data_IF_925975306832
#
_entry.id   IF_925975306832
#
_cell.length_a   1.000
_cell.length_b   1.000
_cell.length_c   1.000
_cell.angle_alpha   90.00
_cell.angle_beta   90.00
_cell.angle_gamma   90.00
#
_symmetry.space_group_name_H-M   'P 1'
#
loop_
_entity.id
_entity.type
_entity.pdbx_description
1 polymer ?
#
# COMPACT_ATOMS: atom_id res chain seq x y z
N UNK A 1 -14.84 10.63 18.46
CA UNK A 1 -13.73 11.05 17.71
C UNK A 1 -14.23 10.39 16.93
N UNK A 2 -14.03 11.32 15.80
CA UNK A 2 -13.75 10.85 13.90
C UNK A 2 -12.91 9.84 14.11
N UNK A 3 -13.20 8.85 13.22
CA UNK A 3 -13.08 7.99 12.88
C UNK A 3 -11.17 8.33 11.72
N UNK A 4 -10.17 8.15 11.84
CA UNK A 4 -9.07 8.48 11.48
C UNK A 4 -9.12 7.54 9.95
N UNK A 5 -8.96 8.45 9.00
CA UNK A 5 -8.46 8.38 7.50
C UNK A 5 -7.86 6.88 7.78
N UNK A 6 -7.83 5.83 6.93
CA UNK A 6 -6.48 5.07 6.55
C UNK A 6 -6.07 4.81 5.36
N UNK A 7 -4.37 5.10 5.40
CA UNK A 7 -4.09 5.47 4.00
C UNK A 7 -2.68 3.79 3.54
N UNK A 8 -3.57 3.38 2.35
CA UNK A 8 -2.71 1.78 2.12
C UNK A 8 -1.51 2.54 1.53
N UNK A 9 -0.65 2.24 1.88
CA UNK A 9 0.80 2.24 1.24
C UNK A 9 1.30 1.36 0.18
N UNK A 10 1.20 1.91 -1.09
CA UNK A 10 1.34 0.72 -2.22
C UNK A 10 2.72 1.21 -2.79
N UNK A 11 3.80 0.63 -2.54
CA UNK A 11 5.26 1.33 -3.05
C UNK A 11 6.30 -0.08 -3.17
N UNK A 12 7.40 0.57 -3.88
CA UNK A 12 8.27 -0.46 -4.17
C UNK A 12 9.33 -0.50 -2.76
N UNK A 13 9.19 -1.75 -2.59
CA UNK A 13 10.38 -1.58 -1.54
C UNK A 13 11.59 -2.73 -1.45
N UNK A 14 12.40 -2.75 -2.63
CA UNK A 14 13.40 -3.44 -2.92
C UNK A 14 14.38 -3.65 -2.06
N UNK A 15 15.00 -2.14 -1.74
CA UNK A 15 15.95 -1.93 -1.59
C UNK A 15 16.05 -0.73 -0.14
N UNK A 16 16.96 -0.80 0.26
CA UNK A 16 16.88 0.26 1.42
C UNK A 16 16.71 1.75 1.54
N UNK A 17 16.86 2.66 0.06
CA UNK A 17 16.43 3.82 -0.10
C UNK A 17 14.77 3.74 -0.45
N UNK A 18 13.82 2.99 -1.32
CA UNK A 18 12.92 2.63 -1.45
C UNK A 18 12.26 2.42 0.26
N UNK A 19 12.91 1.74 1.07
CA UNK A 19 12.08 1.23 1.87
C UNK A 19 12.33 2.86 3.07
N UNK A 20 12.92 3.21 3.36
CA UNK A 20 13.82 4.40 3.93
C UNK A 20 12.67 5.74 3.39
N UNK A 21 12.54 6.03 2.36
CA UNK A 21 11.37 6.92 1.53
C UNK A 21 10.12 6.29 2.13
N UNK A 22 9.75 4.97 1.70
CA UNK A 22 8.56 5.10 2.04
C UNK A 22 8.15 4.93 3.56
N UNK A 23 9.20 4.90 4.62
CA UNK A 23 9.26 5.05 6.08
C UNK A 23 8.54 6.84 6.07
N UNK A 24 9.48 7.43 5.78
CA UNK A 24 9.70 8.57 5.95
C UNK A 24 8.04 10.01 5.34
N UNK A 25 8.03 8.99 4.21
CA UNK A 25 6.37 9.50 3.94
C UNK A 25 5.49 8.62 5.13
N UNK A 26 5.83 7.40 5.70
CA UNK A 26 4.57 6.91 6.58
C UNK A 26 4.38 7.44 7.43
N UNK A 27 5.76 8.04 8.36
CA UNK A 27 5.68 9.03 9.37
C UNK A 27 5.46 10.39 9.53
N UNK A 28 5.40 10.76 8.29
CA UNK A 28 5.32 12.07 7.55
C UNK A 28 3.31 12.54 7.55
N UNK A 29 2.83 11.26 7.17
CA UNK A 29 1.21 11.48 7.13
C UNK A 29 0.80 10.86 8.58
N UNK A 30 1.31 10.00 9.37
CA UNK A 30 1.07 9.28 10.66
C UNK A 30 1.03 10.99 11.50
N UNK A 31 2.24 11.43 11.68
CA UNK A 31 2.17 13.01 12.13
C UNK A 31 0.96 14.05 11.61
N UNK A 32 0.38 13.62 10.72
CA UNK A 32 -0.73 14.36 10.02
C UNK A 32 -2.47 13.89 10.92
N UNK A 33 -2.27 12.89 11.37
CA UNK A 33 -3.37 12.03 12.19
C UNK A 33 -3.86 11.00 11.02
N UNK A 34 -3.50 10.50 10.22
CA UNK A 34 -3.41 9.45 9.28
C UNK A 34 -3.07 8.36 10.06
N UNK A 35 -4.23 7.27 9.34
CA UNK A 35 -3.68 6.13 10.32
C UNK A 35 -2.91 5.13 8.63
N UNK A 36 -1.74 4.25 8.81
CA UNK A 36 -1.31 3.52 7.96
C UNK A 36 -1.56 2.38 8.06
N UNK A 37 -1.84 1.86 6.46
CA UNK A 37 -1.75 0.47 5.99
C UNK A 37 0.06 0.45 5.42
N UNK A 38 0.98 0.20 6.45
CA UNK A 38 2.32 -0.01 5.49
C UNK A 38 2.86 -1.48 5.31
N UNK A 39 2.92 -2.18 4.20
CA UNK A 39 2.96 -3.71 4.28
C UNK A 39 4.47 -4.10 4.04
N UNK A 40 5.04 -3.16 4.41
CA UNK A 40 7.08 -3.25 4.39
C UNK A 40 6.86 -3.39 6.26
N UNK A 41 6.01 -2.81 7.32
CA UNK A 41 6.22 -2.71 8.81
C UNK A 41 4.97 -4.34 8.69
N UNK A 42 3.88 -4.16 8.36
CA UNK A 42 2.41 -4.05 8.73
C UNK A 42 2.48 -5.84 8.23
N UNK A 43 2.97 -5.74 7.26
CA UNK A 43 2.64 -7.30 6.23
C UNK A 43 3.79 -8.30 6.85
N UNK A 44 4.60 -9.10 5.80
CA UNK A 44 5.30 -10.51 6.00
C UNK A 44 6.59 -10.35 5.42
N UNK A 45 7.52 -10.67 6.06
CA UNK A 45 8.70 -10.97 5.57
C UNK A 45 8.97 -12.51 5.16
N UNK A 46 9.18 -12.83 3.61
CA UNK A 46 9.34 -14.11 3.04
C UNK A 46 10.10 -15.06 4.31
N UNK A 47 10.96 -14.45 4.53
CA UNK A 47 12.28 -15.62 5.09
C UNK A 47 11.56 -15.90 6.48
N UNK A 48 11.09 -14.89 7.24
CA UNK A 48 10.35 -15.24 8.69
C UNK A 48 9.57 -16.37 8.73
N UNK A 49 7.96 -15.74 7.63
CA UNK A 49 7.35 -16.31 7.19
C UNK A 49 7.35 -17.84 6.90
N UNK A 50 8.28 -18.17 5.84
CA UNK A 50 8.79 -19.69 5.55
C UNK A 50 9.49 -20.24 6.78
N UNK A 51 10.15 -19.44 7.82
CA UNK A 51 10.34 -19.89 8.81
C UNK A 51 9.61 -20.87 10.16
N UNK A 52 8.82 -19.65 10.44
CA UNK A 52 7.43 -20.33 10.82
C UNK A 52 6.78 -21.45 10.20
N UNK A 53 6.52 -21.46 9.09
CA UNK A 53 5.43 -22.18 8.55
C UNK A 53 6.08 -23.77 8.71
N UNK A 54 7.57 -24.17 8.68
CA UNK A 54 8.26 -25.23 8.55
C UNK A 54 7.73 -26.25 9.96
N UNK A 55 7.25 -25.49 10.52
CA UNK A 55 6.07 -26.29 12.41
C UNK A 55 4.87 -27.06 11.61
N UNK A 56 4.56 -26.82 10.54
CA UNK A 56 3.22 -27.13 9.90
C UNK A 56 3.05 -27.73 8.84
N UNK A 57 3.73 -26.78 8.34
CA UNK A 57 3.92 -27.68 6.78
C UNK A 57 4.79 -28.30 6.48
N UNK A 58 4.95 -29.40 5.41
CA UNK A 58 6.41 -29.72 4.46
C UNK A 58 6.64 -28.68 3.37
N UNK A 59 7.84 -29.32 3.47
CA UNK A 59 9.03 -28.54 2.63
C UNK A 59 8.57 -28.02 1.36
N UNK A 60 7.56 -28.99 0.58
CA UNK A 60 7.11 -28.50 -1.10
C UNK A 60 5.89 -27.84 -0.62
N UNK A 61 5.25 -27.59 0.56
CA UNK A 61 4.14 -26.96 0.17
C UNK A 61 4.61 -25.12 0.69
N UNK A 62 5.69 -24.71 1.43
CA UNK A 62 6.46 -23.64 2.33
C UNK A 62 5.62 -22.31 1.13
N UNK A 63 6.98 -22.90 -0.11
CA UNK A 63 6.95 -21.46 -1.43
C UNK A 63 5.86 -21.28 -1.71
N UNK A 64 4.86 -21.85 -1.63
CA UNK A 64 3.12 -21.51 -2.21
C UNK A 64 2.75 -20.90 -0.99
N UNK A 65 2.81 -21.48 -0.11
CA UNK A 65 2.09 -20.91 1.44
C UNK A 65 2.51 -19.27 1.31
N UNK A 66 3.64 -18.96 1.21
CA UNK A 66 4.19 -17.77 1.90
C UNK A 66 3.75 -16.76 0.51
N UNK A 67 3.84 -17.62 -0.52
CA UNK A 67 3.22 -16.34 -1.50
C UNK A 67 1.62 -16.09 -1.72
N UNK A 68 0.76 -17.34 -1.20
CA UNK A 68 -0.56 -17.32 -1.19
C UNK A 68 -1.19 -16.69 -0.01
N UNK A 69 -0.29 -16.63 1.29
CA UNK A 69 -0.42 -15.98 2.76
C UNK A 69 0.15 -14.03 2.18
N UNK A 70 0.73 -14.01 1.95
CA UNK A 70 1.43 -12.74 1.59
C UNK A 70 0.43 -12.01 0.63
N UNK A 71 -0.13 -12.36 -0.34
CA UNK A 71 -0.93 -12.34 -1.72
C UNK A 71 -2.19 -11.55 -1.09
N UNK A 72 -3.03 -13.19 -0.44
CA UNK A 72 -3.99 -12.41 1.16
C UNK A 72 -4.16 -11.47 1.65
N UNK A 73 -2.85 -11.59 2.49
CA UNK A 73 -2.71 -10.48 3.46
C UNK A 73 -3.08 -8.94 2.49
N UNK A 74 -2.02 -8.92 1.87
CA UNK A 74 -1.94 -7.08 1.16
C UNK A 74 -3.64 -7.42 0.53
N UNK A 75 -3.92 -7.99 -1.00
CA UNK A 75 -4.88 -7.91 -1.45
C UNK A 75 -5.63 -8.02 -1.40
N UNK A 76 -6.52 -9.01 -0.27
CA UNK A 76 -7.80 -9.28 0.58
C UNK A 76 -7.88 -8.97 2.04
N UNK A 77 -7.03 -8.20 3.03
CA UNK A 77 -6.85 -8.13 3.72
C UNK A 77 -7.09 -6.68 4.34
N UNK A 78 -5.34 -6.17 4.17
CA UNK A 78 -5.54 -4.59 4.45
C UNK A 78 -5.90 -3.61 3.34
N UNK A 79 -5.51 -4.03 1.82
CA UNK A 79 -6.16 -2.89 0.73
C UNK A 79 -7.52 -2.78 0.63
N UNK A 80 -8.54 -3.95 1.15
CA UNK A 80 -9.94 -3.18 1.08
C UNK A 80 -10.53 -2.62 2.26
N UNK A 81 -9.70 -2.78 3.44
CA UNK A 81 -9.75 -2.38 4.95
C UNK A 81 -9.16 -0.79 5.11
N UNK A 82 -8.66 -0.25 3.42
CA UNK A 82 -8.08 0.86 3.36
C UNK A 82 -9.18 2.07 3.35
N UNK A 83 -9.03 3.49 3.50
CA UNK A 83 -10.08 4.27 2.75
C UNK A 83 -9.54 5.04 1.42
N UNK A 84 -8.10 5.16 1.30
CA UNK A 84 -7.63 5.66 -0.01
C UNK A 84 -5.83 5.19 0.10
N UNK A 85 -5.73 4.66 -1.28
CA UNK A 85 -4.25 4.22 -1.67
C UNK A 85 -3.65 5.47 -1.83
N UNK A 86 -2.53 5.36 -1.36
CA UNK A 86 -1.00 6.65 -2.14
C UNK A 86 0.06 5.21 -2.60
N UNK A 87 0.39 5.44 -3.89
CA UNK A 87 0.79 4.47 -4.72
C UNK A 87 2.58 5.26 -5.14
N UNK A 88 3.09 5.12 -4.60
CA UNK A 88 4.54 5.37 -5.27
C UNK A 88 4.91 4.68 -6.57
N UNK A 89 4.74 5.83 -7.60
CA UNK A 89 5.04 5.82 -9.40
C UNK A 89 6.11 6.13 -9.86
N UNK A 90 6.95 6.30 -8.84
CA UNK A 90 8.68 6.60 -9.44
C UNK A 90 9.32 5.37 -10.03
N UNK A 91 9.44 5.55 -10.90
CA UNK A 91 10.73 4.41 -11.70
C UNK A 91 11.51 4.02 -11.40
N UNK A 92 12.09 2.52 -11.31
CA UNK A 92 11.13 1.32 -12.54
C UNK A 92 9.88 1.30 -11.56
N UNK A 93 8.82 1.00 -12.66
CA UNK A 93 7.78 1.20 -11.86
C UNK A 93 7.40 -0.47 -11.19
N UNK A 94 6.91 -0.99 -9.78
CA UNK A 94 6.74 -2.80 -9.14
C UNK A 94 5.10 -2.75 -9.75
N UNK A 95 5.49 -4.06 -10.36
CA UNK A 95 3.99 -4.76 -10.72
C UNK A 95 3.13 -5.15 -9.93
N UNK A 96 3.74 -5.40 -8.49
CA UNK A 96 2.92 -4.90 -7.15
C UNK A 96 1.82 -3.71 -7.10
N UNK A 97 2.93 -2.67 -7.05
CA UNK A 97 2.08 -1.75 -7.01
C UNK A 97 1.01 -1.33 -8.08
N UNK A 98 1.47 -1.86 -9.78
CA UNK A 98 0.11 -1.83 -10.61
C UNK A 98 -0.97 -2.45 -10.33
N UNK A 99 -0.69 -3.57 -9.88
CA UNK A 99 -1.52 -4.89 -9.38
C UNK A 99 -2.52 -4.08 -8.09
N UNK A 100 -2.18 -3.18 -7.24
CA UNK A 100 -2.89 -3.19 -6.25
C UNK A 100 -3.66 -1.75 -6.53
N UNK A 101 -3.03 -0.92 -7.10
CA UNK A 101 -3.61 0.58 -7.74
C UNK A 101 -5.01 -0.40 -8.68
N UNK A 102 -5.07 -1.31 -9.06
CA UNK A 102 -6.11 -1.46 -10.09
C UNK A 102 -6.98 -2.63 -9.53
N UNK A 103 -6.68 -3.09 -8.50
CA UNK A 103 -7.74 -3.85 -7.68
C UNK A 103 -8.28 -2.97 -6.76
N UNK A 104 -7.61 -1.73 -6.39
CA UNK A 104 -8.13 -0.99 -5.42
C UNK A 104 -9.55 0.24 -6.40
N UNK A 105 -8.81 0.36 -7.62
CA UNK A 105 -10.12 0.98 -8.62
C UNK A 105 -11.59 -0.05 -8.83
N UNK A 106 -11.01 -1.25 -8.91
CA UNK A 106 -12.15 -2.05 -9.00
C UNK A 106 -12.80 -2.35 -7.99
N UNK A 107 -12.41 -1.92 -6.47
CA UNK A 107 -12.78 -1.99 -5.41
C UNK A 107 -14.10 -0.27 -4.65
N UNK A 108 -13.50 -0.07 -5.79
CA UNK A 108 -14.04 1.87 -5.40
C UNK A 108 -12.92 2.88 -4.60
N UNK A 109 -12.22 2.07 -4.44
CA UNK A 109 -11.43 3.18 -3.10
C UNK A 109 -10.16 4.11 -3.97
N UNK A 110 -10.22 4.86 -3.78
CA UNK A 110 -9.95 6.42 -4.44
C UNK A 110 -8.38 6.19 -4.26
N UNK A 111 -7.54 6.12 -5.50
CA UNK A 111 -6.03 6.29 -5.40
C UNK A 111 -5.65 7.27 -5.80
N UNK A 112 -4.33 7.60 -5.11
CA UNK A 112 -3.39 8.90 -5.37
C UNK A 112 -2.24 8.30 -5.33
N UNK A 113 -2.11 8.92 -6.74
CA UNK A 113 -0.54 8.63 -7.08
C UNK A 113 0.04 9.72 -7.17
N UNK A 114 1.64 8.96 -6.46
CA UNK A 114 2.93 9.87 -6.02
C UNK A 114 3.83 9.94 -7.47
N UNK A 115 4.51 10.28 -7.37
CA UNK A 115 5.88 10.73 -8.30
C UNK A 115 6.67 11.80 -7.92
N UNK A 116 8.07 11.50 -7.68
CA UNK A 116 9.09 12.37 -7.42
C UNK A 116 9.73 12.59 -8.26
N UNK A 117 9.81 11.83 -9.41
CA UNK A 117 10.73 11.86 -10.41
C UNK A 117 9.94 12.76 -11.35
N UNK A 118 10.72 14.35 -11.73
CA UNK A 118 10.69 15.52 -12.69
C UNK A 118 11.18 14.87 -14.02
N UNK A 119 11.54 14.17 -14.28
CA UNK A 119 12.54 14.08 -15.35
C UNK A 119 12.12 13.71 -16.64
N UNK A 120 10.77 13.17 -16.68
CA UNK A 120 9.85 12.99 -17.44
C UNK A 120 10.41 12.09 -18.73
N UNK A 121 10.67 10.75 -18.17
CA UNK A 121 11.05 9.83 -19.76
C UNK A 121 10.40 9.61 -20.61
N UNK A 122 8.52 9.51 -20.20
CA UNK A 122 7.73 9.27 -21.35
C UNK A 122 6.68 10.58 -21.85
N UNK A 123 7.12 11.54 -21.29
CA UNK A 123 5.73 12.78 -21.71
C UNK A 123 6.18 14.24 -21.69
N UNK A 124 5.79 15.31 -21.24
CA UNK A 124 5.99 16.70 -20.92
C UNK A 124 5.60 17.14 -19.23
N UNK A 125 6.19 17.57 -18.67
CA UNK A 125 5.66 18.02 -16.83
C UNK A 125 4.86 18.86 -17.10
N UNK A 126 4.40 19.69 -18.70
CA UNK A 126 2.88 20.33 -18.89
C UNK A 126 1.95 19.06 -19.07
N UNK A 127 1.93 18.10 -19.68
CA UNK A 127 1.33 16.95 -19.61
C UNK A 127 0.06 16.09 -18.24
N UNK A 128 -1.19 15.84 -18.47
CA UNK A 128 -1.53 15.69 -17.34
C UNK A 128 -1.41 14.78 -16.82
N UNK A 129 0.05 13.96 -17.15
CA UNK A 129 -0.19 13.05 -15.63
C UNK A 129 2.04 13.20 -15.41
N UNK A 130 2.11 14.31 -16.15
CA UNK A 130 3.81 14.97 -15.78
C UNK A 130 4.62 14.37 -16.12
N UNK A 131 4.62 13.40 -17.13
CA UNK A 131 5.60 12.34 -18.09
C UNK A 131 5.32 11.00 -17.36
N UNK A 132 4.16 10.67 -16.19
CA UNK A 132 4.48 9.37 -16.01
C UNK A 132 3.14 8.38 -17.19
N UNK A 133 3.85 7.12 -16.91
CA UNK A 133 3.09 6.21 -18.12
C UNK A 133 1.61 6.04 -17.94
N UNK A 134 0.87 6.32 -18.43
CA UNK A 134 -0.39 6.42 -18.56
C UNK A 134 -1.16 5.42 -18.18
N UNK A 135 -0.64 4.21 -18.21
CA UNK A 135 -1.65 3.01 -17.33
C UNK A 135 -2.34 3.07 -16.45
N UNK A 136 -0.79 3.29 -15.35
CA UNK A 136 -0.68 3.29 -14.05
C UNK A 136 -1.56 4.27 -13.69
N UNK A 137 -1.11 5.12 -14.20
CA UNK A 137 -1.68 6.94 -14.00
C UNK A 137 -3.40 6.97 -14.13
N UNK A 138 -4.26 6.74 -14.92
CA UNK A 138 -5.42 5.86 -15.19
C UNK A 138 -5.77 5.60 -14.32
N UNK A 139 -5.48 4.55 -13.44
CA UNK A 139 -5.74 4.10 -12.35
C UNK A 139 -5.81 5.13 -11.01
N UNK A 140 -5.25 6.23 -10.99
CA UNK A 140 -5.78 7.61 -9.76
C UNK A 140 -6.38 8.08 -10.18
N UNK A 141 -7.04 8.56 -8.83
CA UNK A 141 -8.05 9.45 -8.79
C UNK A 141 -7.68 10.95 -9.10
N UNK A 142 -6.93 10.88 -8.14
CA UNK A 142 -5.82 12.14 -7.49
C UNK A 142 -3.97 11.85 -8.19
N UNK A 143 -3.37 13.03 -8.42
CA UNK A 143 -2.11 12.84 -8.48
C UNK A 143 -1.14 13.85 -7.99
N UNK A 144 -0.07 13.45 -7.22
CA UNK A 144 1.10 14.45 -6.65
C UNK A 144 2.12 13.71 -7.28
N UNK A 145 2.34 15.24 -8.34
CA UNK A 145 3.53 15.52 -8.93
C UNK A 145 4.63 16.41 -8.21
N UNK A 146 5.72 15.98 -7.33
CA UNK A 146 6.58 16.81 -6.10
C UNK A 146 8.34 16.31 -6.43
N UNK A 147 8.61 17.63 -6.89
CA UNK A 147 9.89 17.61 -6.86
C UNK A 147 10.56 17.31 -5.64
N UNK A 148 11.33 16.89 -5.30
CA UNK A 148 12.38 16.75 -3.96
C UNK A 148 13.65 17.49 -4.48
N UNK A 149 13.85 18.57 -3.49
CA UNK A 149 15.06 19.08 -3.53
C UNK A 149 16.24 18.28 -3.62
N UNK A 150 17.05 18.59 -4.19
CA UNK A 150 18.52 17.89 -4.72
C UNK A 150 19.67 18.58 -3.92
N UNK A 151 19.52 20.13 -3.26
CA UNK A 151 20.46 20.70 -2.89
C UNK A 151 20.40 20.57 -1.16
N UNK A 152 19.41 19.60 -0.66
CA UNK A 152 19.03 19.76 1.02
C UNK A 152 20.53 19.25 1.20
N UNK A 153 21.56 20.32 1.74
CA UNK A 153 22.46 20.38 2.52
C UNK A 153 22.79 19.46 4.24
N UNK A 154 21.49 20.24 4.90
CA UNK A 154 21.11 19.98 6.45
C UNK A 154 19.84 18.68 6.66
N UNK A 155 20.49 17.52 7.48
CA UNK A 155 19.05 16.59 7.83
C UNK A 155 17.76 17.29 8.24
N UNK A 156 17.34 18.60 8.96
CA UNK A 156 16.66 19.34 9.10
C UNK A 156 15.53 19.86 8.02
N UNK A 157 16.16 19.94 6.86
CA UNK A 157 15.67 20.17 5.46
C UNK A 157 14.83 19.25 4.93
N UNK A 158 15.85 17.79 5.08
CA UNK A 158 14.68 16.48 4.53
C UNK A 158 13.89 15.73 5.36
N UNK A 159 13.20 16.07 6.73
CA UNK A 159 12.36 16.36 7.25
C UNK A 159 10.86 17.57 7.00
N UNK A 160 11.43 18.26 6.67
CA UNK A 160 10.67 19.56 6.12
C UNK A 160 9.93 18.99 5.26
N UNK A 161 11.12 19.10 3.94
CA UNK A 161 10.63 18.23 2.59
C UNK A 161 9.14 17.16 2.63
N UNK A 162 9.61 16.31 3.59
CA UNK A 162 8.86 15.15 4.07
C UNK A 162 7.56 15.42 4.58
N UNK A 163 7.22 16.69 5.20
CA UNK A 163 6.04 17.38 5.89
C UNK A 163 5.69 17.62 4.77
N UNK A 164 6.61 18.86 3.48
CA UNK A 164 5.76 18.95 2.91
C UNK A 164 5.32 18.29 1.60
N UNK A 165 5.85 17.00 1.22
CA UNK A 165 5.36 16.39 0.45
C UNK A 165 3.58 15.83 0.96
N UNK A 166 4.23 15.21 2.67
CA UNK A 166 3.05 14.61 3.11
C UNK A 166 1.56 15.89 3.36
N UNK A 167 2.14 17.33 3.35
CA UNK A 167 1.10 18.06 3.19
C UNK A 167 0.10 18.37 1.68
N UNK A 168 1.09 17.80 0.27
CA UNK A 168 0.41 17.81 -0.95
C UNK A 168 -0.14 16.76 -1.00
N UNK A 169 -0.11 15.38 -0.34
CA UNK A 169 -0.63 14.33 -0.25
C UNK A 169 -1.95 14.62 0.35
N UNK A 170 -2.23 15.24 1.77
CA UNK A 170 -3.13 15.45 2.77
C UNK A 170 -3.77 16.38 1.85
N UNK A 171 -4.09 17.56 0.98
CA UNK A 171 -4.57 18.19 0.05
C UNK A 171 -5.27 17.56 -0.80
N UNK A 172 -4.82 16.55 -1.60
CA UNK A 172 -5.32 15.10 -2.34
C UNK A 172 -6.38 14.33 -1.65
N UNK A 173 -5.81 13.81 -0.80
CA UNK A 173 -6.86 13.36 0.21
C UNK A 173 -8.32 14.07 0.55
N UNK A 174 -7.98 15.20 1.00
CA UNK A 174 -9.04 15.99 1.45
C UNK A 174 -10.15 16.22 0.31
N UNK A 175 -9.53 16.56 -1.08
CA UNK A 175 -10.22 16.88 -2.08
C UNK A 175 -11.03 15.66 -2.64
N UNK A 176 -10.97 14.51 -2.18
CA UNK A 176 -11.41 13.57 -2.19
C UNK A 176 -12.91 13.17 -1.48
N UNK A 177 -12.98 14.14 -0.62
CA UNK A 177 -13.94 13.84 0.86
C UNK A 177 -14.44 12.83 0.97
N UNK A 178 -13.15 11.71 1.40
CA UNK A 178 -13.35 10.40 1.69
C UNK A 178 -14.19 10.19 2.84
N UNK A 179 -14.98 9.74 3.39
CA UNK A 179 -15.96 9.48 4.56
C UNK A 179 -15.37 7.75 4.31
N UNK A 180 -14.83 7.70 5.56
CA UNK A 180 -14.06 6.29 6.26
C UNK A 180 -15.29 4.90 6.16
N UNK A 181 -14.75 4.00 5.52
CA UNK A 181 -15.97 3.15 4.92
C UNK A 181 -15.41 2.01 5.56
N UNK A 182 -15.89 1.11 6.74
CA UNK A 182 -16.03 0.42 7.38
C UNK A 182 -16.45 -1.47 6.32
N UNK A 183 -17.22 -1.34 5.53
CA UNK A 183 -17.51 -2.17 4.42
C UNK A 183 -17.30 -1.99 2.91
N UNK A 184 -16.92 -2.78 2.81
CA UNK A 184 -16.69 -2.59 0.73
C UNK A 184 -18.04 -2.42 0.08
N UNK A 185 -18.23 -1.83 -1.17
CA UNK A 185 -19.91 -2.03 -1.79
C UNK A 185 -19.69 -3.19 -2.40
N UNK A 186 -21.45 -3.52 -2.26
CA UNK A 186 -22.49 -4.70 -2.81
C UNK A 186 -21.64 -5.07 -4.26
N UNK A 187 -21.04 -4.52 -5.08
CA UNK A 187 -20.82 -4.69 -6.41
C UNK A 187 -19.52 -5.68 -6.24
N UNK A 188 -18.72 -5.00 -5.16
CA UNK A 188 -17.28 -5.45 -5.40
C UNK A 188 -17.54 -6.76 -4.01
N UNK A 189 -18.38 -7.20 -3.16
CA UNK A 189 -19.31 -8.48 -2.32
C UNK A 189 -19.48 -9.60 -3.42
N UNK A 190 -19.95 -8.74 -4.78
CA UNK A 190 -20.66 -9.78 -5.59
C UNK A 190 -19.65 -10.21 -6.65
N UNK A 191 -18.43 -9.60 -6.72
CA UNK A 191 -17.60 -9.91 -7.54
C UNK A 191 -17.01 -11.05 -7.90
N UNK A 192 -16.95 -11.92 -8.70
CA UNK A 192 -16.65 -13.42 -8.28
C UNK A 192 -14.59 -13.63 -8.12
N UNK A 193 -14.15 -12.59 -8.70
CA UNK A 193 -12.84 -12.33 -8.57
C UNK A 193 -12.30 -12.13 -7.49
N UNK A 194 -12.95 -10.89 -7.33
CA UNK A 194 -12.61 -10.05 -5.93
C UNK A 194 -12.97 -10.50 -4.26
N UNK A 195 -14.31 -11.27 -4.25
CA UNK A 195 -14.66 -11.61 -3.25
C UNK A 195 -14.07 -12.85 -3.15
N UNK A 196 -13.47 -13.93 -3.95
CA UNK A 196 -12.87 -15.29 -3.35
C UNK A 196 -11.33 -14.67 -2.76
N UNK A 197 -11.10 -13.31 -2.88
CA UNK A 197 -9.83 -13.04 -2.68
C UNK A 197 -9.60 -12.20 -0.97
N UNK A 198 -10.95 -11.84 -1.02
CA UNK A 198 -11.16 -11.13 0.44
C UNK A 198 -11.83 -12.46 1.40
N UNK A 199 -12.69 -13.43 1.04
CA UNK A 199 -12.79 -14.69 1.62
C UNK A 199 -11.38 -15.39 2.38
N UNK A 200 -10.90 -15.51 1.58
CA UNK A 200 -9.33 -16.15 1.80
C UNK A 200 -8.90 -15.49 2.43
N UNK A 201 -8.39 -14.46 2.43
CA UNK A 201 -8.02 -13.37 3.58
C UNK A 201 -8.49 -13.16 4.88
N UNK A 202 -9.97 -13.52 4.83
CA UNK A 202 -10.89 -13.40 5.86
C UNK A 202 -11.03 -14.85 6.69
N UNK A 203 -10.83 -16.12 5.79
CA UNK A 203 -10.32 -17.26 6.45
C UNK A 203 -8.99 -17.23 7.57
N UNK A 204 -7.94 -16.71 6.77
CA UNK A 204 -6.69 -16.49 7.37
C UNK A 204 -6.08 -16.06 8.45
N UNK A 205 -6.85 -14.74 8.28
CA UNK A 205 -6.35 -13.60 9.16
C UNK A 205 -7.18 -13.04 10.04
N UNK A 206 -8.92 -13.67 9.81
CA UNK A 206 -9.92 -13.16 10.67
C UNK A 206 -10.16 -13.68 12.07
N UNK A 207 -10.39 -12.58 13.22
CA UNK A 207 -10.20 -12.59 14.24
C UNK A 207 -9.16 -12.87 15.26
N UNK A 208 -7.50 -12.78 14.29
CA UNK A 208 -6.16 -12.84 14.51
C UNK A 208 -6.27 -11.26 15.64
N UNK A 209 -5.51 -10.73 16.53
CA UNK A 209 -5.59 -9.22 17.16
C UNK A 209 -4.04 -9.21 16.61
N UNK A 210 -3.48 -10.04 16.69
CA UNK A 210 -1.87 -10.10 16.51
C UNK A 210 -0.91 -11.06 15.42
N UNK A 211 -1.03 -10.81 14.10
CA UNK A 211 -0.76 -11.78 13.14
C UNK A 211 0.59 -12.41 13.43
N UNK A 212 1.25 -10.81 13.86
CA UNK A 212 2.83 -11.67 13.95
C UNK A 212 3.20 -12.23 15.03
N UNK A 213 2.28 -12.35 16.15
CA UNK A 213 2.24 -13.00 17.00
C UNK A 213 2.72 -14.39 16.67
N UNK A 214 3.75 -15.87 17.71
CA UNK A 214 3.64 -16.26 17.80
C UNK A 214 2.57 -17.67 17.12
N UNK A 215 1.49 -17.35 18.07
CA UNK A 215 0.32 -17.55 17.95
C UNK A 215 -0.76 -17.14 16.69
N UNK A 216 -0.66 -16.44 16.31
CA UNK A 216 -1.61 -15.36 15.22
C UNK A 216 -0.67 -16.55 13.90
N UNK A 217 0.49 -16.81 13.74
CA UNK A 217 1.30 -17.02 12.69
C UNK A 217 0.72 -18.81 12.81
N UNK A 218 1.01 -19.15 14.12
CA UNK A 218 0.69 -20.51 14.10
C UNK A 218 -0.84 -20.82 13.51
N UNK A 219 -2.08 -19.80 13.79
CA UNK A 219 -3.04 -20.29 13.67
C UNK A 219 -3.40 -19.58 11.85
N UNK A 220 -2.43 -18.64 11.42
CA UNK A 220 -2.74 -18.56 9.99
C UNK A 220 -2.56 -20.08 9.33
N UNK A 221 -1.18 -20.74 10.17
CA UNK A 221 -0.50 -21.80 9.70
C UNK A 221 -1.08 -23.01 9.20
N UNK A 222 -2.14 -23.46 10.33
CA UNK A 222 -3.34 -23.90 10.64
C UNK A 222 -4.54 -23.62 9.43
N UNK A 223 -4.97 -22.54 9.16
CA UNK A 223 -6.09 -22.28 8.48
C UNK A 223 -5.51 -22.21 6.95
N UNK A 224 -4.71 -22.24 6.49
CA UNK A 224 -3.93 -22.49 5.25
C UNK A 224 -4.36 -23.45 4.50
#
# INVERSE_FOLDING_TARGET
MQEKISVYIAAALFNAREAHFNSCIVKALERRGYKTNFPQRDGFEFADLAETLKETLSQEEIPTAVQEIIYHFDMGFLLPRSDVILANLDEPIDEGVVTEISYAQLMGKPVIGLRTDIRSPYGSLTDRFKGMHFFPALQCNEFVAYKMPTNSSLLSDSENEFYSLANAIAQRISALMINPQETIPDYVSRNPNISKIIKRAEQLFGGIKNIHSKQGLETIARRY
#
